data_IF_705360254297
#
_entry.id   IF_705360254297
#
_cell.length_a   1.000
_cell.length_b   1.000
_cell.length_c   1.000
_cell.angle_alpha   90.00
_cell.angle_beta   90.00
_cell.angle_gamma   90.00
#
_symmetry.space_group_name_H-M   'P 1'
#
loop_
_entity.id
_entity.type
_entity.pdbx_description
1 polymer ?
#
# COMPACT_ATOMS: atom_id res chain seq x y z
N UNK A 1 -8.77 -21.44 -6.06
CA UNK A 1 -10.15 -20.34 -5.96
C UNK A 1 -10.61 -20.44 -4.27
N UNK A 2 -10.33 -21.17 -3.23
CA UNK A 2 -10.20 -21.31 -1.68
C UNK A 2 -8.98 -20.36 -1.38
N UNK A 3 -7.64 -20.43 -2.07
CA UNK A 3 -6.87 -19.80 -1.30
C UNK A 3 -6.74 -18.61 -1.21
N UNK A 4 -7.80 -17.46 -1.92
CA UNK A 4 -7.64 -16.21 -2.13
C UNK A 4 -8.66 -15.41 -1.24
N UNK A 5 -9.81 -16.37 -0.91
CA UNK A 5 -11.02 -16.12 -0.06
C UNK A 5 -10.50 -16.21 1.23
N UNK A 6 -9.32 -17.18 1.52
CA UNK A 6 -8.80 -16.98 3.07
C UNK A 6 -7.79 -16.11 3.23
N UNK A 7 -7.63 -15.39 2.22
CA UNK A 7 -6.65 -13.73 2.66
C UNK A 7 -7.26 -12.89 2.35
N UNK A 8 -9.47 -12.80 1.88
CA UNK A 8 -9.99 -12.06 2.17
C UNK A 8 -10.62 -11.97 3.49
N UNK A 9 -11.12 -13.21 3.71
CA UNK A 9 -11.36 -13.46 5.42
C UNK A 9 -10.56 -13.37 6.58
N UNK A 10 -8.86 -13.51 6.32
CA UNK A 10 -8.06 -13.05 7.16
C UNK A 10 -7.95 -11.38 7.06
N UNK A 11 -8.15 -10.88 6.16
CA UNK A 11 -7.69 -9.39 6.03
C UNK A 11 -9.20 -8.60 6.38
N UNK A 12 -10.66 -9.21 6.65
CA UNK A 12 -11.69 -9.08 7.32
C UNK A 12 -11.65 -8.92 8.78
N UNK A 13 -11.37 -10.26 9.11
CA UNK A 13 -10.59 -10.84 10.89
C UNK A 13 -9.47 -9.88 11.00
N UNK A 14 -8.47 -8.76 10.49
CA UNK A 14 -7.39 -8.48 10.98
C UNK A 14 -7.72 -6.54 11.22
N UNK A 15 -8.95 -6.52 10.66
CA UNK A 15 -9.64 -4.92 10.99
C UNK A 15 -10.50 -5.13 12.05
N UNK A 16 -10.16 -6.08 12.79
CA UNK A 16 -10.90 -6.37 14.57
C UNK A 16 -9.92 -6.44 15.60
N UNK A 17 -8.56 -6.69 14.97
CA UNK A 17 -7.36 -6.43 15.91
C UNK A 17 -6.92 -5.49 15.83
N UNK A 18 -6.74 -4.01 14.83
CA UNK A 18 -6.28 -3.04 15.07
C UNK A 18 -6.56 -1.92 16.23
N UNK A 19 -7.85 -2.17 15.95
CA UNK A 19 -8.88 -1.19 17.64
C UNK A 19 -8.05 -1.91 18.85
N UNK A 20 -6.93 -2.54 19.40
CA UNK A 20 -6.32 -2.64 20.62
C UNK A 20 -5.00 -2.09 21.10
N UNK A 21 -4.16 -1.85 20.35
CA UNK A 21 -2.67 -1.69 20.85
C UNK A 21 -2.35 -0.10 19.64
N UNK A 22 -2.37 0.94 20.44
CA UNK A 22 -1.59 1.92 20.85
C UNK A 22 -0.93 2.29 21.90
N UNK A 23 0.15 2.41 21.40
CA UNK A 23 0.99 2.93 22.62
C UNK A 23 2.52 2.91 22.08
N UNK A 24 3.10 4.09 21.52
CA UNK A 24 4.09 4.60 21.29
C UNK A 24 5.45 5.14 22.12
N UNK A 25 5.94 4.29 22.92
CA UNK A 25 7.02 5.32 23.75
C UNK A 25 7.94 6.02 22.95
N UNK A 26 8.61 7.33 23.34
CA UNK A 26 9.78 8.38 22.88
C UNK A 26 10.62 7.45 23.41
N UNK A 27 11.66 7.59 21.68
CA UNK A 27 13.50 7.29 22.34
C UNK A 27 14.00 8.43 22.21
N UNK A 28 14.72 8.72 23.35
CA UNK A 28 15.78 9.57 23.25
C UNK A 28 17.01 9.27 23.17
N UNK A 29 17.61 10.15 21.38
CA UNK A 29 18.75 9.27 21.37
C UNK A 29 19.92 11.21 21.38
N UNK A 30 20.68 10.61 21.88
CA UNK A 30 21.78 11.98 22.16
C UNK A 30 22.73 11.77 20.83
N UNK A 31 22.80 13.02 20.44
CA UNK A 31 23.77 14.02 19.34
C UNK A 31 25.03 13.86 19.32
N UNK A 32 26.07 13.57 18.76
CA UNK A 32 27.55 13.76 19.15
C UNK A 32 28.07 14.15 17.35
N UNK A 33 28.64 14.95 17.70
CA UNK A 33 29.50 15.77 16.54
C UNK A 33 29.51 15.47 15.08
N UNK A 34 28.82 16.33 14.04
CA UNK A 34 29.30 16.45 12.54
C UNK A 34 29.51 17.63 11.72
N UNK A 35 30.33 17.55 11.30
CA UNK A 35 30.74 18.73 10.38
C UNK A 35 29.85 19.24 9.77
N UNK A 36 29.52 20.67 10.11
CA UNK A 36 28.88 21.78 8.74
C UNK A 36 27.73 20.88 8.29
N UNK A 37 26.47 21.08 8.37
CA UNK A 37 25.25 20.82 8.32
C UNK A 37 24.42 21.34 6.89
N UNK A 38 24.56 20.25 5.80
CA UNK A 38 23.20 20.34 4.99
C UNK A 38 22.23 19.26 5.07
N UNK A 39 21.14 20.11 5.71
CA UNK A 39 19.61 18.70 5.69
C UNK A 39 19.79 17.85 4.68
N UNK A 40 19.55 16.51 5.13
CA UNK A 40 19.68 15.22 4.44
C UNK A 40 18.18 15.57 3.23
N UNK A 41 18.90 15.09 1.95
CA UNK A 41 17.47 15.31 1.28
C UNK A 41 16.24 14.58 1.72
N UNK A 42 16.41 13.95 2.45
CA UNK A 42 14.91 13.49 3.59
C UNK A 42 14.77 14.61 4.05
N UNK A 43 15.36 15.41 4.84
CA UNK A 43 14.42 16.33 5.48
C UNK A 43 14.28 17.60 5.08
N UNK A 44 14.76 17.47 4.02
CA UNK A 44 14.50 18.90 2.57
C UNK A 44 13.35 18.23 2.22
N UNK A 45 13.01 17.06 1.82
CA UNK A 45 11.32 16.38 1.34
C UNK A 45 10.59 16.54 2.18
N UNK A 46 10.66 16.28 3.57
CA UNK A 46 9.60 16.21 4.65
C UNK A 46 9.09 17.47 5.38
N UNK A 47 10.45 18.51 4.53
CA UNK A 47 9.71 20.15 4.86
C UNK A 47 8.79 21.00 3.41
N UNK A 48 8.86 20.05 2.50
CA UNK A 48 7.99 20.74 1.14
C UNK A 48 6.73 19.80 1.01
N UNK A 49 5.97 20.47 -0.12
CA UNK A 49 4.96 20.19 0.00
C UNK A 49 4.33 20.03 -1.47
N UNK A 50 5.20 20.99 -1.71
CA UNK A 50 4.84 21.59 -3.58
C UNK A 50 6.34 21.74 -4.17
N UNK A 51 6.18 22.30 -5.42
CA UNK A 51 7.58 22.32 -6.51
C UNK A 51 8.55 23.50 -5.73
N UNK A 52 7.29 24.66 -5.54
CA UNK A 52 7.82 25.78 -5.89
C UNK A 52 9.14 25.61 -4.24
N UNK A 53 8.45 24.92 -3.56
CA UNK A 53 9.41 25.18 -1.52
C UNK A 53 11.35 24.54 -2.52
N UNK A 54 11.00 23.73 -3.45
CA UNK A 54 12.41 23.12 -3.61
C UNK A 54 13.22 24.34 -4.74
N UNK A 55 12.69 26.06 -4.79
CA UNK A 55 13.61 26.65 -5.49
C UNK A 55 14.40 26.92 -4.39
N UNK A 56 16.01 27.04 -5.41
CA UNK A 56 17.44 27.44 -5.03
C UNK A 56 17.82 26.29 -3.98
N UNK A 57 17.02 25.06 -4.15
CA UNK A 57 17.97 23.97 -2.89
C UNK A 57 18.53 23.29 -3.89
N UNK A 58 19.65 22.63 -3.13
CA UNK A 58 20.27 22.17 -4.02
C UNK A 58 20.34 20.33 -2.84
N UNK A 59 20.04 19.49 -3.50
CA UNK A 59 19.84 18.05 -2.90
C UNK A 59 21.50 17.13 -3.45
N UNK A 60 21.53 16.02 -3.01
CA UNK A 60 22.76 15.53 -3.11
C UNK A 60 22.32 14.40 -4.41
N UNK A 61 23.28 14.29 -4.61
CA UNK A 61 23.15 12.89 -5.68
C UNK A 61 23.25 11.75 -5.19
N UNK A 62 22.33 10.90 -5.20
CA UNK A 62 22.86 9.48 -5.05
C UNK A 62 22.87 8.48 -6.32
N UNK A 63 23.72 7.76 -5.78
CA UNK A 63 24.01 6.29 -7.04
C UNK A 63 23.20 5.14 -6.19
N UNK A 64 22.64 4.42 -6.88
CA UNK A 64 21.69 3.40 -6.06
C UNK A 64 22.88 2.47 -5.38
N UNK A 65 22.29 1.97 -4.28
CA UNK A 65 23.24 1.05 -3.46
C UNK A 65 24.52 1.65 -2.64
N UNK A 66 24.19 3.37 -2.66
CA UNK A 66 25.58 4.09 -1.84
C UNK A 66 26.04 3.97 -1.21
N UNK A 67 27.09 3.86 -0.22
CA UNK A 67 27.47 3.61 1.09
C UNK A 67 26.57 4.11 2.03
N UNK A 68 25.50 4.88 1.86
CA UNK A 68 24.88 5.08 3.03
C UNK A 68 23.16 4.23 3.17
N UNK A 69 23.58 3.53 1.82
CA UNK A 69 22.11 2.17 1.86
C UNK A 69 22.72 1.14 3.15
N UNK A 70 21.22 1.65 4.13
CA UNK A 70 21.42 0.07 4.82
C UNK A 70 20.09 -0.73 4.78
N UNK A 71 19.87 -1.71 5.42
CA UNK A 71 19.13 -3.04 5.48
C UNK A 71 17.45 -2.64 5.44
N UNK A 72 17.28 -1.38 6.57
CA UNK A 72 15.91 -0.54 6.63
C UNK A 72 15.59 0.61 6.00
N UNK A 73 16.32 0.63 4.79
CA UNK A 73 16.01 2.05 3.89
C UNK A 73 16.40 1.86 2.93
N UNK A 74 15.85 -0.07 1.79
CA UNK A 74 16.13 -0.14 1.00
C UNK A 74 14.78 0.90 -0.10
N UNK A 75 13.92 1.97 0.53
CA UNK A 75 13.04 2.27 -0.53
C UNK A 75 13.34 3.57 -0.18
N UNK A 76 14.47 4.14 0.16
CA UNK A 76 14.59 5.85 0.44
C UNK A 76 16.05 5.97 -0.87
N UNK A 77 16.20 7.22 -1.17
CA UNK A 77 16.94 7.66 -2.34
C UNK A 77 18.47 7.12 -2.00
N UNK A 78 19.12 7.17 -1.05
CA UNK A 78 20.15 6.83 -0.80
C UNK A 78 20.39 4.72 -1.26
N UNK A 79 19.18 4.51 -1.45
CA UNK A 79 19.90 2.77 -1.52
C UNK A 79 19.11 2.47 -2.97
N UNK A 80 17.56 3.25 -3.31
CA UNK A 80 17.34 3.43 -5.03
C UNK A 80 17.93 4.50 -6.23
N UNK A 81 18.83 4.88 -5.49
CA UNK A 81 19.84 5.70 -6.50
C UNK A 81 18.25 7.26 -6.97
N UNK A 82 18.80 8.47 -7.50
CA UNK A 82 18.30 9.53 -7.25
C UNK A 82 17.48 9.35 -8.54
N UNK A 83 17.82 8.76 -9.78
CA UNK A 83 17.17 8.69 -10.98
C UNK A 83 15.66 7.78 -10.64
N UNK A 84 15.85 6.81 -10.33
CA UNK A 84 15.00 5.81 -9.81
C UNK A 84 14.23 6.56 -8.79
N UNK A 85 14.48 7.11 -7.65
CA UNK A 85 13.72 7.87 -6.57
C UNK A 85 12.90 9.23 -7.33
N UNK A 86 13.34 9.87 -8.14
CA UNK A 86 12.60 11.35 -9.11
C UNK A 86 11.64 10.68 -9.58
N UNK A 87 11.55 9.26 -10.06
CA UNK A 87 10.25 9.06 -10.88
C UNK A 87 9.42 7.81 -10.06
N UNK A 88 9.76 7.48 -8.81
CA UNK A 88 8.93 6.89 -7.90
C UNK A 88 8.08 7.60 -7.19
N UNK A 89 7.06 6.86 -6.76
CA UNK A 89 5.51 7.01 -6.43
C UNK A 89 4.92 8.33 -6.57
N UNK A 90 4.55 9.10 -5.37
CA UNK A 90 4.37 11.11 -5.62
C UNK A 90 5.49 11.95 -6.12
N UNK A 91 6.61 11.50 -6.45
CA UNK A 91 7.61 12.47 -6.69
C UNK A 91 7.25 13.05 -7.56
N UNK A 92 7.25 12.55 -9.18
CA UNK A 92 6.94 13.40 -10.07
C UNK A 92 6.12 14.35 -10.04
N UNK A 93 5.02 14.40 -9.13
CA UNK A 93 3.70 15.49 -8.61
C UNK A 93 4.57 16.17 -7.44
N UNK A 94 5.56 15.75 -6.54
CA UNK A 94 6.27 16.87 -5.86
C UNK A 94 7.06 18.12 -6.07
N UNK A 95 7.72 17.25 -7.21
CA UNK A 95 8.67 18.07 -7.84
C UNK A 95 8.15 18.53 -9.62
N UNK A 96 7.25 18.53 -10.00
CA UNK A 96 6.41 18.66 -10.72
C UNK A 96 6.93 17.79 -12.23
N UNK A 97 8.11 17.74 -11.73
CA UNK A 97 8.31 16.17 -12.99
C UNK A 97 9.51 15.87 -12.38
N UNK A 98 9.64 14.24 -13.00
CA UNK A 98 11.03 13.44 -12.61
C UNK A 98 12.30 14.54 -12.79
N UNK A 99 12.16 14.66 -14.28
CA UNK A 99 13.24 16.22 -14.73
C UNK A 99 13.64 17.15 -14.09
N UNK A 100 12.71 17.64 -13.38
CA UNK A 100 12.94 18.75 -12.50
C UNK A 100 13.35 18.69 -10.90
N UNK A 101 12.84 17.11 -10.47
CA UNK A 101 13.86 16.67 -9.21
C UNK A 101 15.01 16.08 -9.80
N UNK A 102 15.35 15.96 -10.98
CA UNK A 102 16.96 15.92 -11.09
C UNK A 102 17.59 16.34 -11.53
N UNK A 103 16.95 18.09 -11.80
CA UNK A 103 17.65 19.38 -11.67
C UNK A 103 18.36 20.21 -10.25
N UNK A 104 17.18 19.52 -9.55
CA UNK A 104 17.96 19.74 -8.04
C UNK A 104 19.28 19.24 -7.61
N UNK A 105 19.82 17.96 -8.13
CA UNK A 105 20.62 16.94 -7.85
C UNK A 105 21.68 17.23 -9.13
N UNK A 106 22.87 17.59 -8.78
CA UNK A 106 23.83 17.79 -9.54
C UNK A 106 24.57 16.88 -9.97
N UNK A 107 24.26 16.07 -11.12
CA UNK A 107 24.51 14.43 -11.58
C UNK A 107 25.97 14.52 -11.54
N UNK A 108 26.23 13.02 -12.03
CA UNK A 108 27.67 12.94 -11.55
C UNK A 108 28.25 13.05 -12.88
N UNK A 109 29.76 13.56 -13.17
CA UNK A 109 30.14 13.86 -14.12
C UNK A 109 30.55 12.71 -15.23
N UNK A 110 30.66 11.70 -14.42
CA UNK A 110 30.93 10.05 -14.91
C UNK A 110 29.85 9.17 -14.12
N UNK A 111 29.48 9.05 -15.09
CA UNK A 111 29.12 7.28 -14.73
C UNK A 111 29.51 6.35 -13.87
N UNK A 112 29.38 5.57 -12.74
CA UNK A 112 29.59 4.63 -11.83
C UNK A 112 30.49 3.87 -12.63
N UNK A 113 32.08 3.35 -12.17
CA UNK A 113 32.49 2.44 -12.73
C UNK A 113 31.96 1.58 -12.49
N UNK A 114 31.42 0.06 -13.33
CA UNK A 114 31.17 -1.18 -13.48
C UNK A 114 32.11 -1.88 -12.69
N UNK A 115 31.32 -2.48 -11.16
CA UNK A 115 31.82 -3.42 -10.09
C UNK A 115 31.89 -5.10 -10.19
N UNK A 116 32.44 -5.86 -10.41
CA UNK A 116 32.50 -7.09 -10.55
C UNK A 116 31.97 -7.57 -9.39
N UNK A 117 30.79 -8.74 -9.26
CA UNK A 117 30.73 -8.76 -8.05
C UNK A 117 31.73 -9.97 -7.12
N UNK A 118 31.55 -10.06 -6.13
CA UNK A 118 32.39 -10.82 -5.24
C UNK A 118 33.59 -11.15 -4.71
N UNK A 119 33.91 -9.41 -4.21
CA UNK A 119 34.77 -9.16 -3.35
C UNK A 119 35.18 -10.37 -2.21
N UNK A 120 36.55 -11.67 -2.20
CA UNK A 120 36.44 -12.35 -0.94
C UNK A 120 36.09 -11.22 0.16
N UNK A 121 35.55 -11.88 1.49
CA UNK A 121 34.96 -11.50 2.35
C UNK A 121 34.30 -10.16 2.55
N UNK A 122 33.26 -9.79 1.36
CA UNK A 122 32.43 -9.10 1.65
C UNK A 122 30.99 -9.12 1.73
N UNK A 123 30.23 -8.59 2.69
CA UNK A 123 28.81 -8.96 3.45
C UNK A 123 27.62 -7.58 3.17
N UNK A 124 28.17 -6.55 3.00
CA UNK A 124 27.33 -5.67 2.55
C UNK A 124 26.65 -5.75 1.30
N UNK A 125 25.62 -4.98 1.74
CA UNK A 125 24.56 -4.65 0.63
C UNK A 125 24.65 -4.20 -0.65
N UNK A 126 26.11 -3.40 -0.37
CA UNK A 126 26.93 -2.63 -1.81
C UNK A 126 27.12 -2.75 -2.69
N UNK A 127 26.70 -2.01 -3.75
CA UNK A 127 27.49 -2.04 -5.33
C UNK A 127 28.62 -2.74 -5.33
N UNK A 128 29.61 -2.37 -4.86
CA UNK A 128 31.21 -3.23 -4.78
C UNK A 128 31.49 -4.72 -4.37
N UNK A 129 30.13 -4.83 -3.03
CA UNK A 129 29.94 -6.15 -2.85
C UNK A 129 28.86 -6.95 -3.97
N UNK A 130 28.01 -6.71 -4.11
CA UNK A 130 26.94 -7.45 -4.83
C UNK A 130 27.61 -7.69 -6.45
N UNK A 131 27.57 -5.99 -6.69
CA UNK A 131 28.35 -6.14 -8.40
C UNK A 131 27.48 -5.52 -8.83
N UNK A 132 27.94 -4.55 -9.89
CA UNK A 132 26.52 -4.31 -10.66
C UNK A 132 25.92 -4.84 -11.67
N UNK A 133 25.81 -5.69 -11.76
CA UNK A 133 24.90 -6.63 -12.63
C UNK A 133 23.45 -7.01 -11.52
N UNK A 134 24.26 -7.66 -10.47
CA UNK A 134 23.14 -7.92 -9.23
C UNK A 134 22.41 -6.91 -8.86
N UNK A 135 22.74 -5.18 -8.44
CA UNK A 135 22.16 -4.35 -8.74
C UNK A 135 21.48 -3.77 -9.22
N UNK A 136 21.69 -3.89 -10.36
CA UNK A 136 20.75 -3.42 -11.37
C UNK A 136 19.45 -4.11 -11.45
N UNK A 137 19.73 -5.50 -11.86
CA UNK A 137 18.85 -6.79 -11.40
C UNK A 137 17.77 -6.16 -10.59
N UNK A 138 18.21 -5.66 -9.18
CA UNK A 138 17.21 -5.98 -8.07
C UNK A 138 16.61 -4.26 -8.31
N UNK A 139 17.56 -3.63 -8.46
CA UNK A 139 17.07 -2.06 -8.80
C UNK A 139 15.79 -2.07 -9.77
N UNK A 140 15.52 -2.56 -11.09
CA UNK A 140 14.60 -2.58 -12.40
C UNK A 140 13.42 -3.51 -11.43
N UNK A 141 13.64 -4.75 -10.56
CA UNK A 141 13.08 -5.53 -10.04
C UNK A 141 12.06 -4.50 -8.80
N UNK A 142 12.50 -3.75 -7.74
CA UNK A 142 12.01 -2.67 -7.43
C UNK A 142 11.38 -1.56 -8.10
N UNK A 143 11.88 -1.07 -8.99
CA UNK A 143 10.92 -0.05 -9.62
C UNK A 143 9.71 -0.35 -10.43
N UNK A 144 10.34 -1.26 -10.87
CA UNK A 144 8.83 -2.41 -11.82
C UNK A 144 7.75 -2.99 -10.83
N UNK A 145 7.69 -3.36 -9.62
CA UNK A 145 7.25 -3.73 -8.44
C UNK A 145 6.31 -2.07 -7.85
N UNK A 146 7.38 -1.29 -7.61
CA UNK A 146 6.13 -0.15 -7.17
C UNK A 146 5.62 0.81 -8.41
N UNK A 147 6.03 0.70 -9.44
CA UNK A 147 5.19 1.21 -10.76
C UNK A 147 4.06 0.28 -11.26
N UNK A 148 3.75 -0.66 -10.74
CA UNK A 148 2.84 -1.50 -11.40
C UNK A 148 1.80 -2.39 -10.30
N UNK A 149 2.63 -2.20 -9.14
CA UNK A 149 1.99 -2.77 -7.98
C UNK A 149 0.95 -1.18 -7.31
N UNK A 150 0.87 -0.07 -8.10
CA UNK A 150 0.21 1.09 -7.33
C UNK A 150 -1.24 0.77 -7.69
N UNK A 151 -1.76 0.07 -6.56
CA UNK A 151 -3.08 -0.24 -6.71
C UNK A 151 -4.25 1.34 -6.70
N UNK A 152 -4.86 1.25 -8.00
CA UNK A 152 -5.30 2.67 -7.95
C UNK A 152 -6.40 2.96 -6.95
N UNK A 153 -6.13 3.53 -5.73
CA UNK A 153 -6.99 3.53 -5.13
C UNK A 153 -8.08 4.37 -5.43
N UNK A 154 -8.27 5.33 -5.85
CA UNK A 154 -9.31 5.86 -6.44
C UNK A 154 -10.27 5.27 -7.51
N UNK A 155 -9.54 4.26 -8.29
CA UNK A 155 -10.26 3.14 -8.93
C UNK A 155 -11.59 2.62 -7.57
N UNK A 156 -10.70 1.94 -6.72
CA UNK A 156 -11.73 1.59 -5.11
C UNK A 156 -12.31 2.72 -4.83
N UNK A 157 -12.40 3.57 -4.82
CA UNK A 157 -13.04 4.57 -4.19
C UNK A 157 -14.42 4.70 -5.45
N UNK A 158 -13.90 5.31 -6.63
CA UNK A 158 -15.30 5.12 -7.70
C UNK A 158 -15.89 3.57 -7.36
N UNK A 159 -15.16 2.63 -7.41
CA UNK A 159 -16.22 1.54 -7.03
C UNK A 159 -17.49 1.47 -6.34
N UNK A 160 -17.03 2.04 -5.08
CA UNK A 160 -17.61 2.28 -3.60
C UNK A 160 -19.01 3.71 -4.01
N UNK A 161 -18.20 4.28 -4.48
CA UNK A 161 -19.50 5.50 -5.26
C UNK A 161 -20.41 4.90 -6.49
N UNK A 162 -19.96 3.99 -7.17
CA UNK A 162 -20.80 3.49 -8.37
C UNK A 162 -21.51 2.34 -7.31
N UNK A 163 -21.61 1.93 -7.00
CA UNK A 163 -22.53 0.88 -5.96
C UNK A 163 -23.35 1.79 -5.32
N UNK A 164 -22.87 2.66 -4.56
CA UNK A 164 -23.89 3.66 -3.59
C UNK A 164 -24.73 4.71 -4.57
N UNK A 165 -25.02 4.66 -5.98
CA UNK A 165 -25.38 5.78 -7.04
C UNK A 165 -26.46 4.56 -7.68
N UNK A 166 -25.58 2.96 -7.77
CA UNK A 166 -27.30 2.29 -7.91
C UNK A 166 -28.21 1.59 -6.93
N UNK A 167 -27.97 2.21 -5.64
CA UNK A 167 -29.35 2.14 -5.03
C UNK A 167 -29.87 3.42 -4.78
N UNK A 168 -30.10 4.26 -5.42
CA UNK A 168 -30.97 5.40 -5.22
C UNK A 168 -30.81 6.63 -4.20
N UNK A 169 -29.81 5.67 -2.73
CA UNK A 169 -29.92 6.77 -1.98
C UNK A 169 -28.75 7.84 -1.85
N UNK A 170 -29.09 9.01 -1.60
CA UNK A 170 -28.10 9.54 -1.42
C UNK A 170 -27.66 9.91 -0.04
N UNK A 171 -26.60 10.47 -0.03
CA UNK A 171 -25.82 10.48 1.46
C UNK A 171 -26.96 10.98 2.23
N UNK A 172 -26.90 10.86 3.62
CA UNK A 172 -27.69 11.36 4.45
C UNK A 172 -27.09 12.64 4.74
N UNK A 173 -27.52 14.16 4.63
CA UNK A 173 -26.97 15.11 5.04
C UNK A 173 -26.65 14.93 6.08
N UNK A 174 -25.81 15.27 6.75
CA UNK A 174 -25.63 15.61 8.00
C UNK A 174 -26.70 16.50 8.60
N UNK A 175 -27.57 16.12 8.83
CA UNK A 175 -28.85 17.56 9.31
C UNK A 175 -28.18 17.18 11.13
N UNK A 176 -27.65 18.74 11.48
CA UNK A 176 -27.30 19.02 12.66
C UNK A 176 -28.54 19.95 13.22
N UNK A 177 -29.52 19.49 12.43
CA UNK A 177 -30.89 20.09 12.96
C UNK A 177 -31.53 19.33 14.61
N UNK A 178 -32.11 20.15 15.57
CA UNK A 178 -32.46 19.86 16.94
C UNK A 178 -33.76 18.71 16.54
N UNK A 179 -34.07 17.78 17.55
CA UNK A 179 -35.23 16.66 17.11
C UNK A 179 -36.40 17.75 17.09
N UNK A 180 -36.91 17.88 16.52
CA UNK A 180 -38.54 18.18 16.53
C UNK A 180 -39.97 16.79 16.37
N UNK A 181 -40.41 17.02 17.80
CA UNK A 181 -40.97 16.14 18.13
C UNK A 181 -42.48 16.09 16.88
N UNK A 182 -42.32 15.16 16.74
CA UNK A 182 -43.41 15.07 15.59
C UNK A 182 -44.47 13.66 16.06
N UNK A 183 -45.75 14.28 16.01
CA UNK A 183 -47.26 13.09 16.57
C UNK A 183 -47.60 12.16 15.87
N UNK A 184 -46.99 11.67 14.42
CA UNK A 184 -47.13 10.71 13.61
C UNK A 184 -47.21 9.57 14.12
N UNK A 185 -47.78 8.28 13.37
CA UNK A 185 -48.17 6.91 14.43
C UNK A 185 -46.17 6.00 13.71
N UNK A 186 -46.46 5.05 14.45
CA UNK A 186 -45.00 4.72 14.29
C UNK A 186 -44.88 4.21 12.83
N UNK A 187 -43.97 4.79 12.24
CA UNK A 187 -43.16 4.68 10.85
C UNK A 187 -42.35 3.19 11.49
N UNK A 188 -42.74 2.35 10.76
CA UNK A 188 -41.82 1.46 10.62
C UNK A 188 -40.37 1.75 10.65
N UNK A 189 -39.50 1.32 11.79
CA UNK A 189 -37.89 1.58 12.05
C UNK A 189 -37.39 1.72 10.73
N UNK A 190 -36.97 2.72 9.93
CA UNK A 190 -36.20 2.91 8.99
C UNK A 190 -35.03 1.80 9.00
N UNK A 191 -35.26 1.03 8.35
CA UNK A 191 -33.96 -0.22 8.19
C UNK A 191 -32.50 0.51 8.42
N UNK A 192 -31.77 0.24 9.41
CA UNK A 192 -30.46 1.12 9.82
C UNK A 192 -29.43 1.26 8.23
N UNK A 193 -29.07 2.01 7.72
CA UNK A 193 -28.71 2.18 6.94
C UNK A 193 -27.04 1.13 7.11
N UNK A 194 -25.82 0.73 6.11
CA UNK A 194 -24.65 0.53 6.01
C UNK A 194 -23.90 1.55 7.09
N UNK A 195 -23.08 0.68 8.11
CA UNK A 195 -22.41 1.28 9.01
C UNK A 195 -21.41 0.48 9.52
N UNK A 196 -20.07 1.70 9.64
CA UNK A 196 -19.13 0.97 10.35
C UNK A 196 -18.84 0.91 11.44
N UNK A 197 -18.23 0.31 12.40
CA UNK A 197 -17.77 -0.23 13.75
C UNK A 197 -17.34 1.04 14.48
N UNK A 198 -18.67 1.44 15.40
CA UNK A 198 -18.19 2.58 16.63
C UNK A 198 -17.79 2.30 17.66
N UNK A 199 -16.40 2.42 18.10
CA UNK A 199 -16.09 1.92 18.86
C UNK A 199 -16.23 3.07 20.37
N UNK A 200 -16.69 4.46 20.27
CA UNK A 200 -16.97 5.32 20.80
C UNK A 200 -18.28 5.28 22.12
N UNK A 201 -18.73 4.64 21.64
CA UNK A 201 -20.46 4.82 22.33
C UNK A 201 -20.76 2.93 22.80
N UNK A 202 -19.56 2.13 22.80
CA UNK A 202 -19.85 0.68 23.27
C UNK A 202 -19.41 0.17 24.61
N UNK A 203 -20.32 0.07 25.13
CA UNK A 203 -20.67 -0.45 26.55
C UNK A 203 -20.75 -1.77 26.25
N UNK A 204 -20.26 -2.57 26.88
CA UNK A 204 -20.26 -4.28 27.69
C UNK A 204 -21.46 -5.18 27.18
N UNK A 205 -22.65 -3.90 27.39
CA UNK A 205 -24.11 -4.44 27.53
C UNK A 205 -24.44 -4.08 26.04
N UNK A 206 -24.01 -3.44 24.88
CA UNK A 206 -24.38 -3.21 23.64
C UNK A 206 -23.50 -3.53 22.94
N UNK A 207 -22.33 -4.41 22.95
CA UNK A 207 -21.08 -5.25 22.09
C UNK A 207 -21.53 -5.79 21.05
N UNK A 208 -22.47 -6.37 21.01
CA UNK A 208 -23.44 -7.06 20.05
C UNK A 208 -24.48 -6.45 19.10
N UNK A 209 -24.65 -5.06 19.58
CA UNK A 209 -25.37 -4.34 18.40
C UNK A 209 -24.37 -4.13 17.54
N UNK A 210 -25.61 -3.86 16.34
CA UNK A 210 -25.15 -3.07 15.02
C UNK A 210 -23.75 -1.68 15.14
N UNK A 211 -23.85 -0.96 15.70
CA UNK A 211 -23.08 0.26 15.77
C UNK A 211 -22.04 -0.03 16.58
N UNK A 212 -21.74 -1.07 17.07
CA UNK A 212 -20.63 -1.97 17.72
C UNK A 212 -19.74 -3.05 16.66
N UNK A 213 -20.59 -3.69 16.13
CA UNK A 213 -19.63 -4.58 15.18
C UNK A 213 -19.60 -4.02 14.42
N UNK A 214 -20.18 -3.35 13.73
CA UNK A 214 -20.48 -2.95 12.43
C UNK A 214 -21.48 -3.50 11.20
N UNK A 215 -21.79 -3.14 10.45
CA UNK A 215 -22.88 -3.96 9.31
C UNK A 215 -22.53 -4.93 9.29
N UNK A 216 -21.29 -5.32 8.71
CA UNK A 216 -20.90 -6.63 7.90
C UNK A 216 -20.62 -7.42 9.11
N UNK A 217 -20.23 -7.29 10.51
CA UNK A 217 -19.79 -8.55 11.38
C UNK A 217 -21.32 -8.87 11.95
N UNK A 218 -21.89 -7.08 12.12
CA UNK A 218 -23.58 -7.66 12.46
C UNK A 218 -24.37 -8.66 11.44
N UNK A 219 -24.35 -8.33 10.09
CA UNK A 219 -24.93 -9.34 9.33
C UNK A 219 -24.38 -10.80 9.40
N UNK A 220 -23.48 -11.10 9.73
CA UNK A 220 -23.03 -12.67 10.01
C UNK A 220 -23.04 -13.23 11.09
N UNK A 221 -23.44 -12.24 11.85
CA UNK A 221 -23.47 -12.98 13.20
C UNK A 221 -25.08 -12.72 13.66
N UNK A 222 -26.05 -12.38 13.12
CA UNK A 222 -27.60 -12.12 13.21
C UNK A 222 -28.11 -11.88 11.59
N UNK A 223 -27.92 -11.98 10.79
CA UNK A 223 -28.80 -11.89 9.59
C UNK A 223 -29.70 -13.17 9.37
N UNK A 224 -28.89 -14.35 9.72
CA UNK A 224 -30.25 -15.69 9.55
C UNK A 224 -31.39 -15.75 10.48
N UNK A 225 -30.81 -15.46 12.11
CA UNK A 225 -31.80 -15.26 13.45
C UNK A 225 -32.64 -14.03 13.08
N UNK A 226 -32.35 -12.79 12.18
CA UNK A 226 -33.52 -12.17 12.36
C UNK A 226 -34.43 -12.41 11.20
N UNK A 227 -34.16 -13.65 10.31
CA UNK A 227 -34.57 -13.34 9.02
C UNK A 227 -34.28 -12.42 7.72
N UNK A 228 -33.43 -12.21 8.06
CA UNK A 228 -32.50 -11.32 6.48
C UNK A 228 -32.07 -12.26 5.63
N UNK A 229 -31.78 -13.42 6.10
CA UNK A 229 -31.30 -14.41 4.83
C UNK A 229 -29.77 -14.56 5.41
N UNK A 230 -29.01 -15.03 4.36
CA UNK A 230 -27.39 -15.37 4.36
C UNK A 230 -27.07 -13.62 5.01
N UNK A 231 -25.36 -13.83 4.81
CA UNK A 231 -24.76 -12.21 4.97
C UNK A 231 -25.38 -11.94 3.86
N UNK A 232 -24.99 -12.34 2.65
CA UNK A 232 -24.99 -11.10 1.13
C UNK A 232 -26.53 -10.72 1.10
N UNK A 233 -27.48 -11.57 1.53
CA UNK A 233 -29.24 -11.16 1.81
C UNK A 233 -29.29 -9.55 2.76
N UNK A 234 -28.61 -10.01 3.70
CA UNK A 234 -28.44 -8.99 4.93
C UNK A 234 -27.78 -7.71 4.66
N UNK A 235 -26.62 -7.85 3.38
CA UNK A 235 -26.26 -7.00 3.83
C UNK A 235 -26.72 -5.76 2.36
N UNK A 236 -27.60 -6.66 1.42
CA UNK A 236 -28.18 -5.92 0.17
C UNK A 236 -28.97 -5.21 0.98
N UNK A 237 -29.56 -5.43 1.88
CA UNK A 237 -31.26 -5.16 2.69
C UNK A 237 -30.50 -3.82 3.18
N UNK A 238 -29.35 -3.39 3.20
CA UNK A 238 -28.70 -3.00 4.23
C UNK A 238 -28.30 -1.37 3.32
N UNK A 239 -28.39 -2.06 1.57
CA UNK A 239 -27.90 -1.49 0.82
C UNK A 239 -26.14 -1.24 0.26
N UNK A 240 -26.19 -2.93 0.63
CA UNK A 240 -24.09 -2.93 0.44
C UNK A 240 -24.37 -4.39 -0.27
N UNK A 241 -24.37 -4.80 -1.88
CA UNK A 241 -24.18 -5.52 -2.54
C UNK A 241 -22.85 -6.30 -2.96
N UNK A 242 -22.27 -7.11 -1.66
CA UNK A 242 -21.29 -7.65 -1.57
C UNK A 242 -20.82 -8.19 -2.44
N UNK A 243 -21.98 -8.98 -3.50
CA UNK A 243 -21.73 -10.09 -4.44
C UNK A 243 -21.20 -9.30 -5.94
N UNK A 244 -22.12 -8.16 -5.90
CA UNK A 244 -21.55 -7.43 -7.20
C UNK A 244 -19.83 -6.54 -6.55
N UNK A 245 -20.17 -5.95 -5.91
CA UNK A 245 -18.69 -5.69 -4.89
C UNK A 245 -17.52 -6.86 -5.26
N UNK A 246 -17.45 -8.20 -4.92
CA UNK A 246 -16.59 -9.23 -4.93
C UNK A 246 -15.87 -9.12 -6.73
N UNK A 247 -17.60 -9.34 -7.25
CA UNK A 247 -17.23 -9.85 -8.92
C UNK A 247 -16.42 -8.40 -9.65
N UNK A 248 -16.74 -7.19 -9.03
CA UNK A 248 -16.27 -6.31 -9.62
C UNK A 248 -14.88 -6.29 -9.18
N UNK A 249 -14.38 -6.30 -8.17
CA UNK A 249 -13.41 -5.99 -7.89
C UNK A 249 -12.30 -7.27 -7.74
N UNK A 250 -12.76 -8.24 -7.90
CA UNK A 250 -12.24 -9.15 -9.05
C UNK A 250 -12.13 -9.23 -10.83
N UNK A 251 -12.83 -8.24 -11.22
CA UNK A 251 -12.38 -8.05 -12.58
C UNK A 251 -11.65 -6.94 -12.84
N UNK A 252 -11.95 -6.03 -12.03
CA UNK A 252 -11.00 -4.51 -11.99
C UNK A 252 -10.16 -4.78 -11.15
N UNK A 253 -9.83 -5.56 -10.47
CA UNK A 253 -8.35 -5.43 -9.68
C UNK A 253 -7.60 -6.44 -9.76
N UNK A 254 -8.29 -7.29 -9.48
CA UNK A 254 -7.25 -8.77 -9.13
C UNK A 254 -6.76 -9.57 -10.91
N UNK A 255 -7.22 -9.76 -11.66
CA UNK A 255 -7.05 -9.79 -13.22
C UNK A 255 -6.12 -8.94 -13.48
N UNK A 256 -5.77 -7.49 -13.28
CA UNK A 256 -5.10 -6.74 -14.03
C UNK A 256 -3.84 -6.68 -13.04
N UNK A 257 -3.98 -7.34 -11.98
CA UNK A 257 -2.85 -7.04 -10.89
C UNK A 257 -1.79 -8.87 -11.17
N UNK A 258 -2.93 -9.75 -11.30
CA UNK A 258 -2.28 -10.76 -11.56
C UNK A 258 -1.24 -11.10 -12.81
N UNK A 259 -1.94 -10.46 -13.91
CA UNK A 259 -1.32 -10.35 -15.47
C UNK A 259 0.03 -9.50 -15.28
N UNK A 260 0.23 -9.03 -14.56
CA UNK A 260 0.83 -7.78 -13.90
C UNK A 260 2.01 -8.84 -13.64
N UNK A 261 1.50 -9.34 -12.20
CA UNK A 261 2.85 -10.36 -11.48
C UNK A 261 3.05 -11.22 -12.27
N UNK A 262 2.58 -11.92 -12.97
CA UNK A 262 2.97 -13.06 -14.06
C UNK A 262 4.46 -12.31 -15.27
N UNK A 263 4.09 -11.27 -15.22
CA UNK A 263 4.78 -10.35 -16.48
C UNK A 263 6.40 -10.22 -15.60
N UNK A 264 6.35 -9.74 -14.54
CA UNK A 264 7.30 -9.46 -13.48
C UNK A 264 8.16 -10.72 -13.32
N UNK A 265 7.19 -11.49 -13.11
CA UNK A 265 7.74 -12.61 -12.40
C UNK A 265 8.81 -13.59 -13.53
N UNK A 266 8.30 -13.48 -15.13
CA UNK A 266 8.98 -13.44 -16.27
C UNK A 266 10.19 -13.00 -16.02
N UNK A 267 10.06 -11.33 -16.26
CA UNK A 267 11.54 -10.99 -15.88
C UNK A 267 12.25 -10.88 -14.84
N UNK A 268 11.81 -10.74 -13.82
CA UNK A 268 12.93 -11.69 -12.73
C UNK A 268 13.29 -12.73 -12.76
N UNK A 269 12.94 -13.91 -13.68
CA UNK A 269 13.56 -15.46 -14.03
C UNK A 269 14.44 -14.98 -15.15
N UNK A 270 13.83 -14.11 -16.37
CA UNK A 270 14.74 -13.98 -16.62
C UNK A 270 16.32 -13.03 -16.78
N UNK A 271 15.99 -12.22 -15.92
CA UNK A 271 17.24 -11.92 -15.64
C UNK A 271 18.29 -12.15 -15.01
N UNK A 272 17.47 -12.96 -13.76
CA UNK A 272 18.51 -13.63 -13.46
C UNK A 272 19.11 -14.91 -14.05
N UNK A 273 18.62 -15.31 -15.01
CA UNK A 273 19.34 -16.64 -15.73
C UNK A 273 20.10 -15.87 -16.70
N UNK A 274 20.23 -14.80 -17.20
CA UNK A 274 20.87 -13.95 -18.05
C UNK A 274 22.10 -13.85 -17.07
N UNK A 275 21.99 -13.46 -16.06
CA UNK A 275 23.13 -12.94 -15.02
C UNK A 275 24.07 -14.11 -14.76
N UNK A 276 23.55 -15.24 -14.08
CA UNK A 276 23.91 -16.83 -14.05
C UNK A 276 24.96 -17.02 -15.14
N UNK A 277 24.15 -16.73 -16.26
CA UNK A 277 24.68 -17.18 -17.57
C UNK A 277 25.99 -16.35 -18.06
N UNK A 278 26.47 -15.12 -17.58
CA UNK A 278 27.60 -14.00 -17.95
C UNK A 278 28.29 -14.80 -16.80
N UNK A 279 27.79 -15.15 -16.09
CA UNK A 279 28.91 -15.54 -14.16
C UNK A 279 29.49 -16.90 -14.72
N UNK A 280 29.25 -17.58 -15.98
CA UNK A 280 29.21 -18.97 -16.61
C UNK A 280 29.47 -19.78 -15.59
N UNK A 281 27.53 -19.70 -14.62
CA UNK A 281 27.59 -20.45 -13.71
C UNK A 281 26.98 -21.87 -14.19
N UNK A 282 26.73 -23.02 -13.18
CA UNK A 282 26.11 -24.24 -13.13
C UNK A 282 24.41 -24.22 -13.23
N UNK A 283 23.97 -25.10 -14.08
CA UNK A 283 22.33 -25.06 -13.75
C UNK A 283 21.96 -25.20 -12.57
N UNK A 284 22.40 -25.41 -11.76
CA UNK A 284 21.85 -26.06 -10.53
C UNK A 284 22.43 -24.05 -9.51
N UNK A 285 23.22 -23.57 -9.73
CA UNK A 285 23.57 -22.41 -9.30
C UNK A 285 22.57 -21.47 -9.98
N UNK A 286 22.45 -21.69 -11.01
CA UNK A 286 20.97 -21.08 -11.88
C UNK A 286 19.90 -20.88 -11.34
N UNK A 287 19.75 -22.30 -11.09
CA UNK A 287 17.91 -22.48 -10.65
C UNK A 287 17.81 -21.96 -9.39
N UNK A 288 19.08 -22.06 -8.64
CA UNK A 288 18.82 -21.52 -6.80
C UNK A 288 18.68 -20.14 -7.26
N UNK A 289 19.31 -19.51 -7.87
CA UNK A 289 19.01 -17.95 -8.49
C UNK A 289 17.98 -17.24 -8.11
N UNK A 290 17.01 -18.09 -9.36
CA UNK A 290 16.07 -17.67 -10.03
C UNK A 290 15.28 -18.29 -9.05
N UNK A 291 15.43 -18.97 -7.95
CA UNK A 291 14.49 -19.41 -7.74
C UNK A 291 14.56 -18.50 -5.87
N UNK A 292 15.36 -17.47 -5.66
CA UNK A 292 15.69 -16.76 -4.44
C UNK A 292 15.48 -15.63 -4.84
N UNK A 293 15.41 -15.26 -6.18
CA UNK A 293 15.00 -13.97 -6.93
C UNK A 293 13.37 -13.83 -7.29
N UNK A 294 12.80 -14.75 -7.51
CA UNK A 294 11.29 -15.26 -7.34
C UNK A 294 11.00 -14.74 -6.59
N UNK A 295 11.11 -15.65 -5.19
CA UNK A 295 10.66 -15.92 -3.63
C UNK A 295 10.62 -14.01 -2.98
N UNK A 296 11.85 -13.95 -3.26
CA UNK A 296 12.24 -12.36 -2.80
C UNK A 296 10.99 -11.40 -3.79
N UNK A 297 10.65 -11.24 -4.84
CA UNK A 297 10.06 -11.19 -5.26
C UNK A 297 8.17 -10.77 -4.81
N UNK A 298 8.07 -12.20 -4.85
CA UNK A 298 6.67 -12.79 -4.57
C UNK A 298 6.39 -12.22 -3.14
N UNK A 299 7.62 -12.27 -2.40
CA UNK A 299 7.20 -11.44 -0.60
C UNK A 299 6.77 -9.79 -0.56
N UNK A 300 7.61 -9.30 -2.17
CA UNK A 300 7.46 -7.67 -1.73
C UNK A 300 6.34 -7.69 -2.31
N UNK A 301 5.71 -8.38 -3.80
CA UNK A 301 4.49 -8.22 -4.35
C UNK A 301 3.09 -8.56 -2.50
N UNK A 302 3.63 -9.47 -1.91
CA UNK A 302 2.45 -9.91 -1.01
C UNK A 302 2.89 -8.73 -0.10
N UNK A 303 3.64 -8.47 0.37
CA UNK A 303 3.67 -7.19 1.52
C UNK A 303 3.27 -6.11 0.99
N UNK A 304 3.33 -5.11 -0.28
CA UNK A 304 2.72 -4.56 -1.18
C UNK A 304 0.96 -4.05 -1.52
N UNK A 305 0.61 -5.56 -2.18
CA UNK A 305 -0.42 -5.94 -2.05
C UNK A 305 -1.25 -5.74 -0.60
N UNK A 306 -0.88 -6.44 0.10
CA UNK A 306 -1.52 -6.75 1.73
C UNK A 306 -1.88 -5.20 1.99
N UNK A 307 -0.70 -4.23 1.83
CA UNK A 307 -0.88 -2.66 2.43
C UNK A 307 -1.45 -2.06 1.72
N UNK A 308 -1.91 -1.99 0.31
CA UNK A 308 -2.67 -1.53 -0.19
C UNK A 308 -3.97 -1.98 -0.75
N UNK A 309 -4.32 -3.47 -0.61
CA UNK A 309 -5.78 -3.79 -0.44
C UNK A 309 -6.50 -3.24 0.89
N UNK A 310 -5.51 -3.37 2.45
CA UNK A 310 -5.76 -2.91 3.57
C UNK A 310 -6.35 -1.70 3.32
N UNK A 311 -5.61 -0.63 2.89
CA UNK A 311 -5.87 0.82 2.83
C UNK A 311 -7.00 1.14 1.86
N UNK A 312 -7.04 0.56 0.52
CA UNK A 312 -8.10 0.37 -0.23
C UNK A 312 -9.66 0.43 -0.04
N UNK A 313 -9.20 -0.52 0.59
CA UNK A 313 -10.43 -1.69 1.43
C UNK A 313 -11.35 -0.18 2.53
N UNK A 314 -10.45 -0.19 3.67
CA UNK A 314 -10.03 0.81 4.32
C UNK A 314 -10.82 2.18 3.48
N UNK A 315 -10.27 3.27 3.32
CA UNK A 315 -10.89 4.34 2.39
C UNK A 315 -12.33 4.60 1.61
N UNK A 316 -12.42 2.93 1.17
CA UNK A 316 -13.76 2.63 0.57
C UNK A 316 -14.91 2.80 1.24
N UNK A 317 -14.68 1.87 1.96
CA UNK A 317 -15.73 0.97 3.05
C UNK A 317 -15.59 3.05 4.09
N UNK A 318 -14.86 3.67 3.86
CA UNK A 318 -15.65 5.27 4.58
C UNK A 318 -16.21 5.89 3.90
N UNK A 319 -15.76 6.10 2.38
CA UNK A 319 -16.56 6.88 1.69
C UNK A 319 -17.69 5.91 1.45
N UNK A 320 -18.25 4.61 1.31
CA UNK A 320 -19.16 4.38 1.55
C UNK A 320 -20.38 4.46 2.44
N UNK A 321 -19.67 4.23 3.36
CA UNK A 321 -20.73 4.67 4.94
C UNK A 321 -20.63 6.19 5.21
N UNK A 322 -19.76 7.04 4.35
CA UNK A 322 -19.96 7.92 5.38
C UNK A 322 -19.44 8.78 6.65
N UNK A 323 -18.43 7.47 6.69
CA UNK A 323 -18.46 7.36 8.19
C UNK A 323 -16.24 6.98 8.68
N UNK A 324 -15.64 7.76 9.36
CA UNK A 324 -14.14 7.19 9.10
C UNK A 324 -14.11 6.12 10.45
N UNK A 325 -13.00 5.13 9.67
CA UNK A 325 -12.63 4.42 10.50
C UNK A 325 -11.16 4.82 11.91
N UNK A 326 -11.51 4.26 12.71
CA UNK A 326 -10.22 5.14 13.98
C UNK A 326 -8.93 4.43 13.30
#
# INVERSE_FOLDING_TARGET
MTKLFNLFATLLLVSSVLAQNGSDSPSNGKEGDKPAGGSSNKDIEAACSAPECFEGKKLSYYIAYSPECTKDHHTEEVCLGSDAWCGHGNRPELYGSKQKCLELRPTPQRKAPWQPGGKAGCTDETEACRGTEVVCSILLNEILVAQYIEFDIDNFKKLCLEQRSKQGNSPPKEDNSPPKESNNPPKQPDKPFFQLPNSESCSKLGADEEPCLGTIEWCDKHGQHQGLGDKYACLLSRGFDLKAFEETFQKRLIAPVKDGILTWAQNVTKNAAIREILLNATTETTQRAITTDLSGFMDKVKGSLQRQTLEGVRKGLETYAGQKLF
#
